data_IF_130708785063
#
_entry.id   IF_130708785063
#
_cell.length_a   1.000
_cell.length_b   1.000
_cell.length_c   1.000
_cell.angle_alpha   90.00
_cell.angle_beta   90.00
_cell.angle_gamma   90.00
#
_symmetry.space_group_name_H-M   'P 1'
#
loop_
_entity.id
_entity.type
_entity.pdbx_description
1 polymer ?
#
# COMPACT_ATOMS: atom_id res chain seq x y z
N UNK A 1 -10.31 -19.53 20.27
CA UNK A 1 -10.18 -18.25 18.76
C UNK A 1 -11.06 -17.92 18.38
N UNK A 2 -11.28 -16.74 18.51
CA UNK A 2 -12.68 -15.99 18.05
C UNK A 2 -13.29 -16.08 16.82
N UNK A 3 -14.28 -15.77 16.43
CA UNK A 3 -14.73 -15.51 15.14
C UNK A 3 -14.54 -13.65 15.41
N UNK A 4 -13.86 -13.28 14.49
CA UNK A 4 -14.43 -11.61 14.70
C UNK A 4 -15.36 -11.84 13.24
N UNK A 5 -16.59 -11.45 13.92
CA UNK A 5 -17.53 -11.22 12.83
C UNK A 5 -17.84 -9.88 12.36
N UNK A 6 -17.35 -9.35 11.36
CA UNK A 6 -17.36 -7.47 10.77
C UNK A 6 -18.53 -7.51 10.57
N UNK A 7 -19.47 -8.17 10.46
CA UNK A 7 -21.11 -7.35 9.88
C UNK A 7 -21.13 -6.73 8.34
N UNK A 8 -20.63 -7.67 7.84
CA UNK A 8 -20.33 -7.07 6.56
C UNK A 8 -21.91 -7.31 5.84
N UNK A 9 -23.12 -8.27 6.71
CA UNK A 9 -24.21 -8.15 6.04
C UNK A 9 -25.07 -7.32 5.92
N UNK A 10 -25.19 -5.76 6.82
CA UNK A 10 -25.58 -4.69 6.81
C UNK A 10 -25.47 -3.50 5.81
N UNK A 11 -24.67 -3.65 4.87
CA UNK A 11 -24.51 -2.46 3.61
C UNK A 11 -25.28 -3.26 2.58
N UNK A 12 -26.45 -3.00 2.46
CA UNK A 12 -27.23 -3.44 0.43
C UNK A 12 -26.45 -2.77 -0.21
N UNK A 13 -25.44 -3.26 -1.09
CA UNK A 13 -25.14 -2.55 -2.43
C UNK A 13 -23.44 -2.54 -2.22
N UNK A 14 -22.53 -2.77 -1.00
CA UNK A 14 -20.87 -2.98 -1.23
C UNK A 14 -20.81 -3.98 -0.27
N UNK A 15 -20.98 -4.84 -1.46
CA UNK A 15 -20.58 -6.93 -0.84
C UNK A 15 -19.22 -7.03 -1.27
N UNK A 16 -18.33 -6.24 -0.79
CA UNK A 16 -17.04 -6.66 -1.54
C UNK A 16 -16.54 -7.68 -0.37
N UNK A 17 -16.46 -7.91 0.89
CA UNK A 17 -16.42 -8.11 1.91
C UNK A 17 -14.98 -7.88 2.40
N UNK A 18 -14.71 -8.73 3.59
CA UNK A 18 -13.06 -8.51 3.85
C UNK A 18 -12.17 -8.70 3.54
N UNK A 19 -10.88 -7.92 3.22
CA UNK A 19 -9.91 -8.38 2.25
C UNK A 19 -8.23 -7.84 3.25
N UNK A 20 -8.09 -6.81 3.87
CA UNK A 20 -7.51 -6.33 4.60
C UNK A 20 -6.74 -8.02 5.16
N UNK A 21 -5.58 -8.50 5.02
CA UNK A 21 -4.39 -9.35 5.74
C UNK A 21 -4.11 -8.97 7.20
N UNK A 22 -4.02 -10.04 7.73
CA UNK A 22 -3.23 -9.96 9.08
C UNK A 22 -1.38 -9.83 8.90
N UNK A 23 -1.08 -8.92 9.61
CA UNK A 23 0.05 -9.10 9.67
C UNK A 23 0.84 -9.38 11.48
N UNK A 24 1.83 -10.58 10.94
CA UNK A 24 2.79 -11.06 12.11
C UNK A 24 3.94 -10.02 12.47
N UNK A 25 4.34 -9.26 14.00
CA UNK A 25 5.34 -8.98 14.35
C UNK A 25 5.56 -8.78 15.69
N UNK A 26 7.29 -9.58 15.89
CA UNK A 26 7.40 -10.21 17.06
C UNK A 26 6.32 -11.60 17.88
N UNK A 27 5.79 -11.09 18.96
CA UNK A 27 4.56 -11.75 19.62
C UNK A 27 3.51 -11.58 19.31
N UNK A 28 3.14 -10.55 18.34
CA UNK A 28 1.25 -10.17 17.96
C UNK A 28 1.14 -10.18 16.51
N UNK A 29 -0.34 -10.33 16.59
CA UNK A 29 -1.21 -10.53 15.12
C UNK A 29 -1.61 -8.92 14.93
N UNK A 30 -1.63 -8.36 14.23
CA UNK A 30 -2.15 -6.89 13.89
C UNK A 30 -2.87 -6.91 13.03
N UNK A 31 -4.37 -7.07 13.37
CA UNK A 31 -5.38 -6.83 12.38
C UNK A 31 -6.06 -5.04 12.41
N UNK A 32 -5.94 -4.80 11.05
CA UNK A 32 -6.84 -3.66 10.68
C UNK A 32 -8.22 -3.92 10.32
N UNK A 33 -9.38 -3.68 11.26
CA UNK A 33 -10.51 -4.08 10.60
C UNK A 33 -11.59 -2.80 10.51
N UNK A 34 -11.21 -1.94 9.10
CA UNK A 34 -12.27 -1.07 8.76
C UNK A 34 -13.76 -1.48 8.04
N UNK A 35 -14.44 -1.21 8.69
CA UNK A 35 -16.02 -1.27 8.29
C UNK A 35 -16.99 -0.47 8.63
N UNK A 36 -18.16 -0.69 8.35
CA UNK A 36 -18.95 0.78 8.48
C UNK A 36 -19.58 0.79 10.06
N UNK A 37 -19.40 -0.29 10.39
CA UNK A 37 -19.87 -0.39 12.33
C UNK A 37 -18.63 -0.69 12.65
N UNK A 38 -18.48 -0.19 13.86
CA UNK A 38 -17.55 0.26 14.97
C UNK A 38 -15.85 -0.28 14.23
N UNK A 39 -15.00 -0.04 13.28
CA UNK A 39 -14.07 0.13 12.52
C UNK A 39 -13.07 0.14 14.04
N UNK A 40 -11.78 -0.71 14.03
CA UNK A 40 -11.01 -0.62 14.78
C UNK A 40 -9.48 -1.41 14.23
N UNK A 41 -8.51 -1.20 14.51
CA UNK A 41 -7.08 -1.80 14.72
C UNK A 41 -7.09 -2.55 16.26
N UNK A 42 -6.43 -3.79 16.04
CA UNK A 42 -5.91 -4.57 17.37
C UNK A 42 -4.73 -5.50 17.27
N UNK A 43 -4.20 -5.63 18.49
CA UNK A 43 -3.13 -6.59 18.53
C UNK A 43 -3.38 -7.98 19.29
N UNK A 44 -3.33 -8.81 18.86
CA UNK A 44 -3.73 -10.04 19.54
C UNK A 44 -2.11 -10.89 19.57
N UNK A 45 -2.22 -11.28 20.85
CA UNK A 45 -0.90 -12.40 21.26
C UNK A 45 -0.81 -13.63 20.42
N UNK A 46 0.19 -13.49 19.84
CA UNK A 46 0.45 -14.69 18.75
C UNK A 46 0.01 -16.12 19.39
N UNK A 47 0.59 -16.78 20.31
CA UNK A 47 0.66 -18.14 20.70
C UNK A 47 -1.12 -18.36 21.25
N UNK A 48 -1.49 -17.00 21.95
CA UNK A 48 -3.20 -17.49 22.77
C UNK A 48 -3.94 -17.04 21.92
N UNK A 49 -3.58 -16.01 21.19
CA UNK A 49 -4.62 -15.10 20.39
C UNK A 49 -5.62 -14.19 21.20
N UNK A 50 -5.69 -14.23 22.44
CA UNK A 50 -5.67 -13.19 23.68
C UNK A 50 -5.19 -11.58 22.94
N UNK A 51 -6.69 -10.77 23.00
CA UNK A 51 -6.55 -9.81 22.35
C UNK A 51 -5.84 -8.86 23.51
N UNK A 52 -4.63 -8.31 22.94
CA UNK A 52 -3.27 -7.36 23.86
C UNK A 52 -4.34 -5.66 24.17
N UNK A 53 -4.53 -4.87 22.41
CA UNK A 53 -4.64 -3.84 22.66
C UNK A 53 -5.87 -3.79 21.17
N UNK A 54 -6.77 -2.77 21.82
CA UNK A 54 -7.83 -2.30 20.77
C UNK A 54 -8.19 -1.30 20.35
N UNK A 55 -7.55 -0.23 19.61
CA UNK A 55 -8.15 1.04 19.20
C UNK A 55 -9.36 1.33 18.10
N UNK A 56 -10.16 1.66 18.36
CA UNK A 56 -11.35 2.19 17.54
C UNK A 56 -10.55 3.42 16.52
N UNK A 57 -11.29 3.24 15.05
CA UNK A 57 -10.77 4.11 14.26
C UNK A 57 -11.75 4.59 13.56
N UNK A 58 -11.66 5.97 13.39
CA UNK A 58 -12.38 7.11 13.05
C UNK A 58 -12.93 7.01 11.39
N UNK A 59 -12.72 6.04 11.08
CA UNK A 59 -13.37 5.53 9.69
C UNK A 59 -14.62 5.33 9.21
N UNK A 60 -15.54 5.95 8.13
CA UNK A 60 -16.74 5.96 8.03
C UNK A 60 -16.78 5.21 6.33
N UNK A 61 -16.00 4.71 5.55
CA UNK A 61 -15.93 4.15 4.52
C UNK A 61 -14.66 2.84 4.54
N UNK A 62 -15.23 1.52 4.13
CA UNK A 62 -14.55 0.56 3.96
C UNK A 62 -12.77 0.50 3.49
N UNK A 63 -11.92 0.32 3.81
CA UNK A 63 -10.75 -0.06 3.86
C UNK A 63 -10.39 -1.41 3.68
N UNK A 64 -9.36 -1.64 2.16
CA UNK A 64 -8.67 -3.21 2.09
C UNK A 64 -7.39 -3.29 2.45
N UNK A 65 -7.09 -2.09 3.15
CA UNK A 65 -5.41 -2.11 3.35
C UNK A 65 -4.81 -2.84 4.48
N UNK A 66 -3.60 -3.61 4.13
CA UNK A 66 -2.83 -4.57 4.93
C UNK A 66 -2.11 -3.48 5.57
N UNK A 67 -1.76 -3.26 7.20
CA UNK A 67 -1.16 -2.60 7.59
C UNK A 67 0.28 -2.36 7.93
N UNK A 68 1.19 -1.82 8.07
CA UNK A 68 2.69 -2.00 7.79
C UNK A 68 3.50 -1.47 9.35
N UNK A 69 4.39 -2.11 9.51
CA UNK A 69 5.06 -1.94 10.67
C UNK A 69 6.54 -0.83 10.43
N UNK A 70 6.71 0.19 11.11
CA UNK A 70 7.97 0.80 11.31
C UNK A 70 8.70 0.81 12.72
N UNK A 71 9.90 0.36 12.57
CA UNK A 71 10.83 0.32 13.82
C UNK A 71 11.80 0.90 13.45
N UNK A 72 12.33 1.77 14.29
CA UNK A 72 13.54 2.17 14.58
C UNK A 72 14.04 2.85 15.68
N UNK A 73 15.25 2.39 16.38
CA UNK A 73 16.60 3.02 17.79
C UNK A 73 15.50 2.46 18.91
N UNK A 74 14.22 1.02 18.81
CA UNK A 74 13.69 0.59 19.68
C UNK A 74 12.37 0.81 19.44
N UNK A 75 11.67 2.04 19.01
CA UNK A 75 10.68 2.30 18.41
C UNK A 75 9.83 1.85 17.48
N UNK A 76 8.79 1.53 17.82
CA UNK A 76 7.85 0.60 16.78
C UNK A 76 6.67 1.24 16.77
N UNK A 77 6.19 1.84 15.38
CA UNK A 77 4.76 2.13 14.90
C UNK A 77 4.13 0.92 14.11
N UNK A 78 2.93 0.98 14.30
CA UNK A 78 1.74 0.07 13.44
C UNK A 78 1.32 1.41 11.99
N UNK A 79 1.38 1.34 11.06
CA UNK A 79 1.18 2.62 10.30
C UNK A 79 0.05 1.44 9.61
N UNK A 80 -1.31 2.14 9.67
CA UNK A 80 -2.68 1.83 8.63
C UNK A 80 -2.74 3.29 7.98
N UNK A 81 -3.01 2.82 6.64
CA UNK A 81 -3.47 3.40 5.77
C UNK A 81 -5.12 3.85 5.89
N UNK A 82 -6.28 5.02 5.68
CA UNK A 82 -7.30 4.40 5.52
C UNK A 82 -7.78 6.16 4.63
N UNK A 83 -9.11 6.21 4.43
CA UNK A 83 -9.44 7.57 3.87
C UNK A 83 -9.60 9.27 4.53
N UNK A 84 -10.34 8.74 5.66
CA UNK A 84 -10.30 9.80 6.59
C UNK A 84 -9.20 9.50 8.01
N UNK A 85 -8.75 8.38 7.85
CA UNK A 85 -7.91 8.16 9.40
C UNK A 85 -6.29 7.70 8.84
N UNK A 86 -5.44 7.77 7.49
CA UNK A 86 -4.43 7.20 7.79
C UNK A 86 -3.70 7.51 9.23
N UNK A 87 -2.87 6.48 9.83
CA UNK A 87 -2.56 6.42 11.31
C UNK A 87 -1.23 5.88 11.29
N UNK A 88 -0.43 6.60 12.46
CA UNK A 88 0.52 5.38 13.37
C UNK A 88 0.26 5.22 15.04
N UNK A 89 0.19 3.66 14.94
CA UNK A 89 -0.01 3.73 16.62
C UNK A 89 0.93 3.07 16.65
N UNK A 90 1.16 3.71 18.36
CA UNK A 90 2.27 2.47 19.10
C UNK A 90 1.93 1.16 19.17
N UNK A 91 3.44 0.34 18.77
CA UNK A 91 2.79 -1.16 18.70
C UNK A 91 2.79 -1.71 19.59
N UNK A 92 2.83 -0.97 20.98
CA UNK A 92 3.04 -2.19 22.30
C UNK A 92 1.66 -1.48 22.95
N UNK A 93 0.96 -0.18 22.91
CA UNK A 93 -0.49 0.12 23.54
C UNK A 93 -0.96 0.17 22.79
N UNK A 94 -1.10 0.54 21.48
CA UNK A 94 -2.08 0.86 20.51
C UNK A 94 -2.38 2.06 20.51
N UNK A 95 -1.94 3.43 21.15
CA UNK A 95 -2.33 4.54 21.21
C UNK A 95 -1.91 5.31 19.71
N UNK A 96 -2.94 5.86 19.41
CA UNK A 96 -2.36 6.91 18.09
C UNK A 96 -1.61 7.88 18.36
N UNK A 97 -0.31 7.93 17.13
CA UNK A 97 0.74 8.61 18.08
C UNK A 97 0.40 9.95 16.51
N UNK A 98 -0.21 9.46 15.54
CA UNK A 98 -0.55 10.72 14.29
C UNK A 98 -1.59 10.35 13.56
N UNK A 99 -2.40 11.21 13.34
CA UNK A 99 -3.27 10.72 12.38
C UNK A 99 -3.04 11.92 10.94
N UNK A 100 -3.35 11.41 9.98
CA UNK A 100 -3.43 12.60 8.46
C UNK A 100 -4.98 12.15 7.51
N UNK A 101 -5.69 13.29 7.59
CA UNK A 101 -6.62 12.86 6.46
C UNK A 101 -6.57 12.80 5.31
N UNK A 102 -7.57 13.52 4.81
CA UNK A 102 -7.87 13.30 2.69
C UNK A 102 -6.67 12.16 2.43
N UNK A 103 -7.07 10.93 2.95
CA UNK A 103 -6.77 10.20 1.75
C UNK A 103 -8.07 10.01 0.70
N UNK A 104 -7.20 8.60 -0.25
CA UNK A 104 -8.01 8.18 -1.31
C UNK A 104 -9.54 7.60 -0.59
N UNK A 105 -10.51 7.38 -1.64
CA UNK A 105 -12.05 6.48 -0.51
C UNK A 105 -11.79 5.38 -1.18
N UNK A 106 -12.07 4.09 -0.49
CA UNK A 106 -11.80 3.07 -0.02
C UNK A 106 -11.01 2.53 -0.63
N UNK A 107 -9.30 3.22 0.00
CA UNK A 107 -7.96 2.73 0.15
C UNK A 107 -7.79 1.25 -0.36
N UNK A 108 -6.83 0.34 -0.70
CA UNK A 108 -6.29 -0.70 -1.09
C UNK A 108 -4.87 -1.00 -0.58
N UNK A 109 -3.81 0.29 -1.25
CA UNK A 109 -2.65 0.20 -1.19
C UNK A 109 -1.77 0.14 0.33
N UNK A 110 -1.19 -0.77 0.86
CA UNK A 110 -0.49 -1.20 1.69
C UNK A 110 0.58 0.01 1.78
N UNK A 111 1.21 0.77 3.26
CA UNK A 111 1.92 1.67 3.16
C UNK A 111 3.36 1.24 3.27
N UNK A 112 4.07 1.56 2.85
CA UNK A 112 5.44 1.37 2.02
C UNK A 112 6.37 2.34 3.10
N UNK A 113 7.43 1.16 3.44
CA UNK A 113 8.61 1.63 4.65
C UNK A 113 9.67 1.65 3.80
N UNK A 114 10.16 2.99 3.42
CA UNK A 114 11.64 2.88 2.90
C UNK A 114 12.46 4.31 3.09
N UNK A 115 13.74 4.40 3.61
CA UNK A 115 14.50 5.77 3.33
C UNK A 115 14.46 6.54 4.10
N UNK A 116 13.52 5.67 5.50
CA UNK A 116 13.66 6.15 6.69
C UNK A 116 11.97 7.73 6.03
N UNK A 117 11.13 7.10 5.23
CA UNK A 117 9.58 7.60 5.39
C UNK A 117 8.71 6.59 5.17
N UNK A 118 7.56 7.05 5.36
CA UNK A 118 6.56 6.27 5.38
C UNK A 118 5.41 6.72 3.82
N UNK A 119 5.76 5.70 2.98
CA UNK A 119 4.68 6.43 1.54
C UNK A 119 3.60 5.78 1.93
N UNK A 120 2.34 6.78 1.76
CA UNK A 120 0.73 6.08 1.74
C UNK A 120 0.35 6.57 0.66
N UNK A 121 -0.31 6.28 -0.52
CA UNK A 121 -1.10 6.19 -1.11
C UNK A 121 -2.41 5.37 -1.30
N UNK A 122 -3.05 6.36 -2.12
CA UNK A 122 -4.87 5.98 -2.47
C UNK A 122 -5.35 6.85 -3.58
N UNK A 123 -6.63 5.93 -4.17
CA UNK A 123 -6.92 6.84 -5.26
C UNK A 123 -8.51 6.68 -5.06
N UNK A 124 -9.14 6.85 -5.85
CA UNK A 124 -10.72 6.66 -5.85
C UNK A 124 -11.43 8.14 -5.06
N UNK A 125 -12.85 8.06 -6.06
CA UNK A 125 -14.06 9.39 -5.16
C UNK A 125 -12.51 10.82 -5.64
N UNK A 126 -13.21 12.02 -4.88
CA UNK A 126 -12.50 12.93 -4.71
C UNK A 126 -10.89 13.48 -4.33
N UNK A 127 -10.23 12.40 -3.61
CA UNK A 127 -8.93 12.54 -3.51
C UNK A 127 -8.08 11.29 -4.18
N UNK A 128 -6.62 11.32 -4.75
CA UNK A 128 -6.07 10.44 -5.54
C UNK A 128 -4.32 11.02 -4.86
N UNK A 129 -4.19 11.06 -3.26
CA UNK A 129 -3.10 11.67 -2.89
C UNK A 129 -1.89 10.61 -2.87
N UNK A 130 -0.69 10.93 -2.98
CA UNK A 130 0.81 10.20 -2.50
C UNK A 130 1.51 11.08 -1.34
N UNK A 131 1.27 10.55 -0.22
CA UNK A 131 2.42 11.26 1.05
C UNK A 131 3.52 10.37 1.74
N UNK A 132 4.60 11.45 1.83
CA UNK A 132 5.78 10.51 2.03
C UNK A 132 5.88 11.32 3.51
N UNK A 133 5.70 10.77 4.71
CA UNK A 133 5.45 11.39 6.31
C UNK A 133 7.01 10.68 7.01
N UNK A 134 7.60 11.48 7.60
CA UNK A 134 8.49 11.34 8.59
C UNK A 134 8.34 10.60 9.49
N UNK A 135 8.83 9.38 10.02
CA UNK A 135 8.36 8.38 11.31
C UNK A 135 8.36 9.37 12.54
N UNK A 136 8.93 10.55 12.53
CA UNK A 136 9.03 10.87 13.56
C UNK A 136 7.44 12.12 13.64
N UNK A 137 6.64 12.20 12.92
CA UNK A 137 5.24 12.77 12.92
C UNK A 137 4.39 12.31 14.49
N UNK A 138 4.13 13.37 14.76
CA UNK A 138 2.66 13.24 16.22
C UNK A 138 1.56 14.07 15.91
N UNK A 139 0.22 13.86 16.68
CA UNK A 139 -0.88 14.34 16.30
C UNK A 139 -1.55 14.62 15.23
N UNK A 140 -2.08 15.65 15.02
CA UNK A 140 -3.16 15.77 13.88
C UNK A 140 -1.69 16.51 12.79
N UNK A 141 -1.26 15.58 11.21
CA UNK A 141 -0.29 16.08 10.56
C UNK A 141 -1.17 16.24 9.04
N UNK A 142 -2.03 16.42 9.14
CA UNK A 142 -3.45 16.96 7.47
C UNK A 142 -3.12 17.87 7.42
N UNK A 143 -2.44 18.11 5.77
CA UNK A 143 -2.24 19.60 5.63
C UNK A 143 -2.99 20.08 5.03
N UNK A 144 -2.71 21.68 5.52
CA UNK A 144 -3.58 22.85 4.58
C UNK A 144 -4.32 22.71 3.22
N UNK A 145 -5.25 23.02 2.96
CA UNK A 145 -5.48 22.62 1.56
C UNK A 145 -4.46 23.01 0.19
N UNK A 146 -3.95 24.39 0.62
CA UNK A 146 -2.84 24.42 -0.60
C UNK A 146 -1.37 23.96 0.08
N UNK A 147 -1.09 23.29 0.75
CA UNK A 147 -0.16 22.71 1.12
C UNK A 147 0.09 21.29 0.86
N UNK A 148 1.68 21.36 0.17
CA UNK A 148 2.08 19.93 -0.21
C UNK A 148 3.23 19.09 0.88
N UNK A 149 3.44 19.93 1.90
CA UNK A 149 4.34 20.00 3.11
C UNK A 149 4.21 20.54 4.21
N UNK A 150 4.38 20.09 5.54
CA UNK A 150 5.05 20.24 6.49
C UNK A 150 5.93 19.95 7.40
N UNK A 151 6.32 19.98 8.76
CA UNK A 151 6.86 19.69 9.52
C UNK A 151 7.15 17.57 9.42
N UNK A 152 6.25 17.39 9.02
CA UNK A 152 6.03 15.84 9.40
C UNK A 152 5.88 14.92 8.18
N UNK A 153 5.35 15.73 7.00
CA UNK A 153 4.94 15.44 5.63
C UNK A 153 6.55 15.72 4.79
N UNK A 154 7.15 15.30 4.39
CA UNK A 154 8.54 15.56 3.13
C UNK A 154 8.03 16.06 2.13
N UNK A 155 7.23 15.48 1.47
CA UNK A 155 6.51 15.84 0.39
C UNK A 155 5.09 15.50 0.11
N UNK A 156 4.12 15.61 -0.82
CA UNK A 156 2.69 15.13 -1.21
C UNK A 156 2.59 15.41 -2.34
N UNK A 157 1.91 14.59 -3.09
CA UNK A 157 1.20 14.73 -4.56
C UNK A 157 -0.51 14.77 -3.80
N UNK A 158 -1.34 15.72 -4.65
CA UNK A 158 -2.60 15.97 -4.62
C UNK A 158 -3.33 14.96 -5.17
N UNK A 159 -2.86 14.85 -6.78
CA UNK A 159 -3.56 13.53 -7.32
C UNK A 159 -2.34 13.05 -8.43
N UNK A 160 -2.95 11.69 -8.38
CA UNK A 160 -1.46 10.78 -8.88
C UNK A 160 -1.81 9.31 -8.31
N UNK A 161 -2.24 9.20 -7.14
CA UNK A 161 -1.89 7.94 -6.44
C UNK A 161 -3.03 7.07 -7.53
N UNK A 162 -2.33 5.76 -6.94
CA UNK A 162 -3.19 4.66 -7.36
C UNK A 162 -3.87 3.62 -6.38
N UNK A 163 -4.96 3.14 -7.04
CA UNK A 163 -6.41 2.70 -6.61
C UNK A 163 -6.34 1.44 -5.80
N UNK A 164 -5.21 0.77 -6.71
CA UNK A 164 -5.45 -0.65 -5.66
C UNK A 164 -3.63 -1.33 -5.94
N UNK A 165 -2.92 -0.63 -6.72
CA UNK A 165 -1.73 -0.86 -6.62
C UNK A 165 -0.74 -0.27 -5.73
N UNK A 166 0.09 -1.33 -4.61
CA UNK A 166 0.59 -0.26 -3.57
C UNK A 166 2.34 -0.14 -4.51
N UNK A 167 2.62 1.06 -4.23
CA UNK A 167 4.01 1.65 -5.35
C UNK A 167 4.92 1.09 -4.35
N UNK A 168 5.88 1.07 -5.49
CA UNK A 168 7.72 0.84 -5.20
C UNK A 168 8.43 1.31 -4.63
N UNK A 169 9.50 1.06 -3.57
CA UNK A 169 10.24 2.40 -3.71
C UNK A 169 11.55 1.09 -3.82
N UNK A 170 12.17 1.26 -4.75
CA UNK A 170 13.33 0.96 -5.69
C UNK A 170 14.72 1.85 -5.26
N UNK A 171 16.11 1.43 -5.46
CA UNK A 171 16.97 2.37 -5.77
C UNK A 171 16.79 3.70 -5.81
N UNK A 172 16.32 4.57 -4.56
CA UNK A 172 15.58 5.76 -4.27
C UNK A 172 14.78 6.38 -5.03
N UNK A 173 14.16 5.33 -5.66
CA UNK A 173 12.95 6.13 -6.69
C UNK A 173 11.36 5.42 -6.04
N UNK A 174 10.39 6.32 -5.85
CA UNK A 174 8.96 5.73 -5.64
C UNK A 174 8.24 5.48 -7.29
N UNK A 175 8.11 4.44 -7.88
CA UNK A 175 7.09 3.94 -9.01
C UNK A 175 5.79 3.62 -8.60
N UNK A 176 4.92 4.74 -8.90
CA UNK A 176 3.44 4.43 -8.77
C UNK A 176 2.84 4.37 -9.98
N UNK A 177 2.29 2.60 -10.03
CA UNK A 177 1.41 2.50 -11.74
C UNK A 177 0.06 2.93 -11.07
N UNK A 178 -0.98 3.28 -11.68
CA UNK A 178 -2.35 3.58 -11.81
C UNK A 178 -3.33 2.33 -12.60
N UNK A 179 -3.83 2.04 -12.29
CA UNK A 179 -4.92 1.02 -12.55
C UNK A 179 -5.10 1.77 -14.60
N UNK A 180 -5.08 2.38 -15.16
CA UNK A 180 -5.30 2.62 -16.14
C UNK A 180 -3.77 2.65 -16.97
N UNK A 181 -2.68 2.23 -16.13
CA UNK A 181 -1.09 2.29 -16.92
C UNK A 181 -0.36 3.32 -17.06
N UNK A 182 -0.73 4.16 -16.11
CA UNK A 182 0.01 5.31 -16.34
C UNK A 182 1.03 5.13 -14.99
N UNK A 183 2.37 4.99 -15.24
CA UNK A 183 3.62 4.70 -14.36
C UNK A 183 4.07 6.21 -14.12
N UNK A 184 4.57 6.66 -13.18
CA UNK A 184 4.95 7.63 -12.85
C UNK A 184 6.57 7.25 -11.78
N UNK A 185 7.37 7.71 -11.46
CA UNK A 185 8.32 7.95 -11.38
C UNK A 185 8.70 8.84 -10.23
N UNK A 186 8.76 9.05 -9.09
CA UNK A 186 9.28 10.28 -8.65
C UNK A 186 11.10 9.60 -7.55
N UNK A 187 11.40 11.21 -7.24
CA UNK A 187 12.44 10.91 -6.38
C UNK A 187 11.88 10.86 -5.17
N UNK A 188 12.26 9.29 -4.55
CA UNK A 188 11.95 9.04 -3.21
C UNK A 188 11.76 10.24 -1.57
N UNK A 189 12.61 10.95 -1.87
CA UNK A 189 13.12 11.60 -1.00
C UNK A 189 12.49 12.91 -1.01
N UNK A 190 12.57 13.38 -2.37
CA UNK A 190 12.21 15.07 -2.42
C UNK A 190 10.63 14.79 -3.50
N UNK A 191 10.39 13.85 -3.82
CA UNK A 191 8.83 13.85 -4.59
C UNK A 191 8.71 14.41 -5.43
N UNK A 192 10.37 14.77 -6.57
CA UNK A 192 10.49 15.53 -7.76
C UNK A 192 9.98 14.05 -8.63
N UNK A 193 9.17 14.54 -9.53
CA UNK A 193 8.99 13.83 -11.03
C UNK A 193 9.70 13.63 -11.83
N UNK A 194 10.60 12.01 -12.11
CA UNK A 194 11.22 12.58 -12.87
C UNK A 194 11.01 11.62 -14.82
N UNK A 195 9.88 11.00 -14.24
CA UNK A 195 9.17 10.79 -15.79
C UNK A 195 7.99 9.70 -15.07
N UNK A 196 6.80 10.39 -16.46
CA UNK A 196 5.18 9.60 -16.42
C UNK A 196 5.20 9.42 -17.72
N UNK A 197 4.58 7.96 -17.99
CA UNK A 197 4.50 6.83 -19.53
C UNK A 197 2.93 6.29 -19.03
N UNK A 198 2.41 6.27 -20.32
CA UNK A 198 1.74 5.41 -20.35
C UNK A 198 1.72 4.16 -20.92
N UNK A 199 1.32 2.99 -19.92
CA UNK A 199 1.50 1.42 -20.65
C UNK A 199 0.22 1.12 -21.45
N UNK A 200 -0.81 2.08 -21.63
CA UNK A 200 -2.21 2.36 -22.25
C UNK A 200 -2.71 0.51 -21.95
N UNK A 201 -2.45 0.08 -21.17
CA UNK A 201 -3.21 -1.20 -20.23
C UNK A 201 -4.09 -1.21 -19.06
N UNK A 202 -4.76 -2.01 -18.57
CA UNK A 202 -4.91 -2.06 -17.26
C UNK A 202 -4.15 -2.91 -16.69
N UNK A 203 -4.37 -2.24 -15.31
CA UNK A 203 -3.08 -2.93 -13.89
C UNK A 203 -4.53 -2.78 -12.87
N UNK A 204 -4.10 -4.13 -12.09
CA UNK A 204 -5.04 -4.81 -10.63
C UNK A 204 -3.88 -4.85 -10.13
N UNK A 205 -2.34 -5.93 -10.61
CA UNK A 205 -1.67 -6.22 -10.05
C UNK A 205 -0.47 -4.83 -9.20
N UNK A 206 0.04 -5.07 -7.90
CA UNK A 206 0.83 -4.52 -7.84
C UNK A 206 2.67 -4.80 -8.35
N UNK A 207 3.40 -4.08 -8.78
CA UNK A 207 4.75 -4.08 -9.34
C UNK A 207 5.45 -4.76 -8.09
N UNK A 208 6.80 -5.36 -8.49
CA UNK A 208 7.65 -5.74 -7.67
C UNK A 208 8.96 -5.51 -8.35
N UNK A 209 10.25 -5.73 -7.57
CA UNK A 209 11.71 -5.25 -8.29
C UNK A 209 12.89 -5.94 -7.76
N UNK A 210 13.66 -6.29 -8.91
CA UNK A 210 14.75 -7.30 -8.66
C UNK A 210 16.12 -6.69 -9.91
N UNK A 211 16.92 -7.19 -9.14
CA UNK A 211 18.08 -7.16 -9.74
C UNK A 211 18.44 -5.56 -11.28
N UNK A 212 17.62 -4.63 -10.60
CA UNK A 212 17.53 -3.17 -11.31
C UNK A 212 16.70 -3.15 -12.18
N UNK A 213 15.86 -4.14 -12.20
CA UNK A 213 14.63 -3.98 -13.33
C UNK A 213 13.48 -4.13 -12.22
N UNK A 214 12.27 -3.46 -12.95
CA UNK A 214 10.67 -3.82 -12.12
C UNK A 214 10.17 -4.42 -13.23
N UNK A 215 9.22 -5.00 -12.67
CA UNK A 215 8.22 -5.88 -13.30
C UNK A 215 7.08 -5.30 -12.70
N UNK A 216 5.92 -5.33 -13.93
CA UNK A 216 4.38 -4.83 -14.13
C UNK A 216 3.69 -5.86 -14.68
N UNK A 217 2.77 -6.46 -13.98
CA UNK A 217 1.87 -7.64 -14.80
C UNK A 217 0.67 -6.65 -15.19
N UNK A 218 0.12 -6.35 -16.49
CA UNK A 218 -1.08 -6.36 -17.03
C UNK A 218 -2.23 -7.31 -16.58
N UNK A 219 -3.72 -7.13 -16.87
CA UNK A 219 -4.37 -7.68 -16.34
C UNK A 219 -4.84 -8.34 -18.02
N UNK A 220 -4.43 -8.20 -18.91
CA UNK A 220 -4.29 -9.00 -20.09
C UNK A 220 -3.08 -10.30 -20.43
N UNK A 221 -2.28 -9.94 -18.81
CA UNK A 221 -1.11 -10.86 -19.01
C UNK A 221 0.00 -10.40 -19.45
N UNK A 222 0.85 -9.40 -19.85
CA UNK A 222 1.58 -8.70 -20.13
C UNK A 222 2.00 -8.55 -18.90
N UNK A 223 3.57 -8.76 -19.24
CA UNK A 223 4.47 -8.68 -18.20
C UNK A 223 5.58 -7.60 -19.00
N UNK A 224 5.67 -5.98 -18.17
CA UNK A 224 6.22 -5.02 -18.07
C UNK A 224 7.64 -5.88 -17.64
N UNK A 225 9.08 -5.13 -18.74
CA UNK A 225 10.10 -5.51 -17.70
C UNK A 225 10.87 -4.03 -18.29
N UNK A 226 11.06 -2.97 -16.95
CA UNK A 226 11.40 -2.29 -16.91
C UNK A 226 12.65 -1.49 -16.02
N UNK A 227 13.68 -1.00 -17.12
CA UNK A 227 14.95 -0.57 -16.11
C UNK A 227 14.41 0.59 -15.18
N UNK A 228 15.09 0.34 -13.77
CA UNK A 228 15.06 1.08 -12.81
C UNK A 228 15.96 2.47 -12.54
N UNK A 229 15.43 3.42 -12.39
CA UNK A 229 16.33 4.80 -12.23
C UNK A 229 15.19 5.37 -12.92
N UNK A 230 16.00 6.90 -13.12
CA UNK A 230 15.27 8.24 -13.06
C UNK A 230 14.67 8.71 -14.52
N UNK A 231 15.33 7.76 -15.82
CA UNK A 231 14.67 7.79 -17.33
C UNK A 231 13.86 6.41 -17.42
N UNK A 232 12.60 6.73 -17.94
CA UNK A 232 11.76 5.31 -18.66
C UNK A 232 12.20 4.50 -19.39
N UNK A 233 12.59 3.12 -19.00
CA UNK A 233 13.32 2.56 -20.15
C UNK A 233 12.66 0.74 -20.22
N UNK A 234 11.53 0.98 -21.35
CA UNK A 234 11.20 -0.39 -21.44
C UNK A 234 12.29 -1.47 -21.78
N UNK A 235 12.42 -2.68 -21.40
CA UNK A 235 13.13 -3.52 -21.60
C UNK A 235 12.80 -4.61 -22.78
N UNK A 236 11.52 -4.97 -22.15
CA UNK A 236 10.83 -6.23 -22.54
C UNK A 236 9.48 -5.65 -22.38
N UNK A 237 8.54 -6.59 -23.04
CA UNK A 237 7.10 -6.71 -23.28
C UNK A 237 6.97 -8.35 -23.41
N UNK A 238 6.14 -9.20 -22.25
CA UNK A 238 6.31 -10.28 -22.51
C UNK A 238 4.91 -10.97 -22.45
N UNK A 239 4.10 -11.80 -23.24
CA UNK A 239 2.79 -12.04 -22.79
C UNK A 239 2.62 -13.30 -22.59
N UNK A 240 2.15 -13.88 -21.15
CA UNK A 240 1.53 -14.98 -20.36
C UNK A 240 0.47 -15.64 -21.27
N UNK A 241 -0.40 -14.64 -21.88
CA UNK A 241 -1.35 -14.98 -22.77
C UNK A 241 -2.59 -15.58 -22.26
N UNK A 242 -2.74 -15.29 -20.76
CA UNK A 242 -3.99 -15.55 -19.75
C UNK A 242 -4.11 -14.20 -18.86
N UNK A 243 -5.06 -14.12 -18.42
CA UNK A 243 -5.29 -12.55 -17.23
C UNK A 243 -4.15 -13.01 -16.39
N UNK A 244 -3.58 -11.93 -15.52
CA UNK A 244 -2.74 -11.75 -14.74
C UNK A 244 -3.31 -10.67 -13.75
N UNK A 245 -3.77 -10.74 -12.78
CA UNK A 245 -4.49 -9.74 -11.72
C UNK A 245 -3.71 -10.07 -10.48
N UNK A 246 -2.55 -10.63 -10.13
CA UNK A 246 -1.98 -11.23 -9.29
C UNK A 246 -0.33 -10.35 -8.79
N UNK A 247 0.04 -9.75 -7.87
CA UNK A 247 1.27 -9.53 -7.83
C UNK A 247 2.19 -10.67 -8.00
N UNK A 248 3.20 -10.30 -8.82
CA UNK A 248 3.96 -11.29 -8.76
C UNK A 248 5.26 -11.62 -7.85
N UNK A 249 5.88 -12.68 -7.39
CA UNK A 249 6.57 -13.26 -6.33
C UNK A 249 7.97 -13.64 -7.15
N UNK A 250 8.91 -13.10 -6.41
CA UNK A 250 10.31 -13.69 -6.64
C UNK A 250 10.47 -14.98 -5.60
N UNK A 251 11.20 -15.57 -5.63
CA UNK A 251 12.09 -16.78 -4.62
C UNK A 251 13.45 -17.47 -5.85
N UNK A 252 14.70 -16.70 -5.33
CA UNK A 252 15.88 -17.39 -5.64
C UNK A 252 16.14 -16.31 -7.28
N UNK A 253 16.31 -17.17 -8.02
CA UNK A 253 16.62 -16.78 -9.27
C UNK A 253 14.68 -16.45 -10.11
N UNK A 254 14.09 -17.05 -9.44
CA UNK A 254 12.65 -17.55 -10.40
C UNK A 254 11.90 -16.50 -9.98
N UNK A 255 11.03 -15.71 -11.10
CA UNK A 255 9.82 -15.09 -11.14
C UNK A 255 8.67 -16.06 -10.86
N UNK A 256 7.81 -15.70 -10.33
CA UNK A 256 6.11 -16.76 -10.11
C UNK A 256 4.81 -15.10 -10.35
N UNK A 257 4.15 -15.67 -11.58
CA UNK A 257 3.08 -15.37 -12.08
C UNK A 257 2.00 -16.60 -12.04
N UNK A 258 1.01 -15.80 -11.07
CA UNK A 258 -0.50 -16.29 -10.73
C UNK A 258 -1.16 -15.51 -11.81
N UNK A 259 -2.06 -16.79 -12.63
CA UNK A 259 -2.48 -16.29 -13.78
C UNK A 259 -3.83 -17.03 -13.50
N UNK A 260 -4.84 -16.50 -14.33
CA UNK A 260 -6.75 -17.22 -14.28
C UNK A 260 -6.11 -18.39 -13.83
N UNK A 261 -5.91 -19.76 -15.07
CA UNK A 261 -5.75 -20.50 -15.02
C UNK A 261 -4.00 -21.43 -14.83
N UNK A 262 -3.07 -20.53 -14.42
CA UNK A 262 -1.36 -21.10 -14.80
C UNK A 262 -0.94 -20.41 -13.30
N UNK A 263 -0.15 -21.46 -13.05
CA UNK A 263 1.02 -20.91 -11.84
C UNK A 263 2.16 -20.96 -12.93
N UNK A 264 2.74 -19.90 -13.70
CA UNK A 264 3.84 -19.32 -14.17
C UNK A 264 5.47 -19.62 -13.33
N UNK A 265 6.77 -20.29 -13.56
CA UNK A 265 7.87 -20.35 -13.17
C UNK A 265 8.54 -19.64 -14.13
N UNK A 266 9.60 -18.26 -14.25
CA UNK A 266 10.33 -17.86 -15.21
C UNK A 266 11.62 -18.20 -14.53
N UNK A 267 12.44 -18.80 -14.76
CA UNK A 267 14.15 -18.90 -14.64
C UNK A 267 14.77 -18.50 -15.42
N UNK A 268 15.96 -17.19 -14.92
CA UNK A 268 17.41 -17.19 -15.92
C UNK A 268 17.93 -17.98 -15.75
N UNK A 269 18.59 -18.99 -16.93
CA UNK A 269 19.24 -19.76 -17.34
C UNK A 269 21.24 -19.30 -17.51
#
# INVERSE_FOLDING_TARGET
MGIINPGFAAVPGIEWGYSSSPIIFKNKIIVQCDIPKNPFIAAFDLPTGIEIWRTARGEKAQTYVTPAIYTKNGKTQVVANGFTHMCGYDFETGNEIWKLGNGGDIPTPTPVIANDLIYLNGAHGKFSPIFAVKPSATGDITLAPDSTKNQYIAWSVKRGGAYMQTPLVYNGYLYNLQVNGQLTCFDALTGEEKYKESLKEAFTASGIAAGGKLYFSSEDGNIYVIQAGPEFKLLAKNALKDICMATPAISGNTLYFRTQHFLIAVEQN
#
